data_IF_313785087129
#
_entry.id   IF_313785087129
#
_cell.length_a   1.000
_cell.length_b   1.000
_cell.length_c   1.000
_cell.angle_alpha   90.00
_cell.angle_beta   90.00
_cell.angle_gamma   90.00
#
_symmetry.space_group_name_H-M   'P 1'
#
loop_
_entity.id
_entity.type
_entity.pdbx_description
1 polymer ?
#
# COMPACT_ATOMS: atom_id res chain seq x y z
N UNK A 1 -1.09 -9.99 -17.50
CA UNK A 1 -0.67 -8.96 -18.04
C UNK A 1 -0.17 -8.82 -19.78
N UNK A 2 0.09 -9.86 -20.10
CA UNK A 2 0.38 -10.06 -21.41
C UNK A 2 -1.05 -9.78 -22.55
N UNK A 3 -2.22 -10.06 -21.99
CA UNK A 3 -3.37 -9.77 -23.24
C UNK A 3 -4.23 -7.99 -23.04
N UNK A 4 -3.61 -7.39 -22.15
CA UNK A 4 -3.71 -5.76 -21.76
C UNK A 4 -2.95 -4.91 -22.72
N UNK A 5 -1.36 -5.29 -23.41
CA UNK A 5 -0.62 -4.74 -24.07
C UNK A 5 -1.35 -4.46 -25.63
N UNK A 6 -2.36 -4.83 -25.90
CA UNK A 6 -3.27 -4.38 -27.68
C UNK A 6 -3.76 -3.04 -27.68
N UNK A 7 -4.51 -2.33 -26.36
CA UNK A 7 -5.07 -1.28 -25.92
C UNK A 7 -4.05 -0.31 -25.31
N UNK A 8 -3.05 -1.05 -24.52
CA UNK A 8 -2.59 0.26 -24.16
C UNK A 8 -0.86 -0.06 -24.01
N UNK A 9 0.00 0.66 -24.32
CA UNK A 9 1.39 0.64 -23.88
C UNK A 9 1.76 0.44 -22.41
N UNK A 10 1.99 -0.95 -22.00
CA UNK A 10 2.77 -1.27 -20.89
C UNK A 10 3.74 -2.00 -21.26
N UNK A 11 4.56 -1.61 -19.93
CA UNK A 11 6.17 -2.14 -19.24
C UNK A 11 5.84 -1.96 -18.18
N UNK A 12 6.40 -3.34 -17.71
CA UNK A 12 6.31 -3.87 -16.29
C UNK A 12 7.94 -3.73 -16.09
N UNK A 13 8.05 -3.08 -14.67
CA UNK A 13 9.54 -3.36 -13.94
C UNK A 13 9.32 -3.96 -12.74
N UNK A 14 10.33 -4.95 -12.56
CA UNK A 14 10.40 -5.46 -11.28
C UNK A 14 11.76 -5.12 -10.63
N UNK A 15 11.21 -4.45 -9.44
CA UNK A 15 12.18 -4.47 -8.17
C UNK A 15 12.38 -5.17 -7.51
N UNK A 16 13.24 -5.58 -7.38
CA UNK A 16 14.14 -7.02 -6.46
C UNK A 16 14.55 -5.63 -5.35
N UNK A 17 14.39 -6.14 -3.83
CA UNK A 17 14.01 -5.54 -3.10
C UNK A 17 15.20 -6.21 -2.10
N UNK A 18 16.31 -6.46 -2.57
CA UNK A 18 17.41 -7.31 -1.44
C UNK A 18 17.46 -9.23 -1.36
N UNK A 19 16.63 -9.32 -2.55
CA UNK A 19 16.44 -11.37 -2.16
C UNK A 19 18.31 -11.89 -2.24
N UNK A 20 18.08 -12.83 -1.98
CA UNK A 20 19.04 -13.86 -1.87
C UNK A 20 19.47 -14.18 -3.86
N UNK A 21 20.80 -14.86 -3.20
CA UNK A 21 21.40 -15.27 -4.54
C UNK A 21 20.40 -16.08 -5.53
N UNK A 22 20.01 -16.76 -4.84
CA UNK A 22 19.03 -18.30 -5.21
C UNK A 22 17.79 -17.53 -5.84
N UNK A 23 17.66 -17.15 -5.21
CA UNK A 23 15.67 -16.35 -5.38
C UNK A 23 16.31 -15.27 -6.50
N UNK A 24 17.23 -14.71 -6.67
CA UNK A 24 18.06 -13.82 -8.10
C UNK A 24 18.42 -14.49 -9.42
N UNK A 25 18.97 -15.65 -9.56
CA UNK A 25 18.98 -16.56 -10.41
C UNK A 25 17.65 -17.14 -11.08
N UNK A 26 16.58 -17.37 -9.69
CA UNK A 26 14.95 -18.15 -10.25
C UNK A 26 14.48 -16.78 -10.82
N UNK A 27 14.50 -15.68 -10.42
CA UNK A 27 14.25 -14.50 -11.17
C UNK A 27 14.80 -14.15 -12.63
N UNK A 28 15.99 -13.79 -12.59
CA UNK A 28 16.62 -13.63 -13.73
C UNK A 28 15.89 -14.79 -14.98
N UNK A 29 15.66 -15.77 -14.68
CA UNK A 29 15.16 -17.30 -15.45
C UNK A 29 14.11 -16.45 -16.17
N UNK A 30 13.04 -16.08 -14.96
CA UNK A 30 11.53 -15.83 -15.09
C UNK A 30 11.68 -14.70 -16.81
N UNK A 31 12.36 -13.50 -15.89
CA UNK A 31 12.72 -12.10 -16.87
C UNK A 31 13.08 -12.51 -17.80
N UNK A 32 13.76 -13.40 -18.73
CA UNK A 32 14.52 -13.76 -19.98
C UNK A 32 13.05 -14.44 -20.65
N UNK A 33 11.69 -14.90 -20.28
CA UNK A 33 11.03 -15.23 -20.77
C UNK A 33 10.32 -14.29 -21.47
N UNK A 34 10.24 -13.05 -21.04
CA UNK A 34 9.34 -12.61 -21.27
C UNK A 34 10.04 -11.01 -21.93
N UNK A 35 9.46 -10.39 -23.20
CA UNK A 35 10.11 -9.51 -23.96
C UNK A 35 9.48 -8.14 -23.58
N UNK A 36 9.05 -7.68 -22.53
CA UNK A 36 8.83 -6.25 -22.36
C UNK A 36 8.82 -6.35 -20.37
N UNK A 37 10.02 -6.48 -19.98
CA UNK A 37 10.23 -6.52 -18.56
C UNK A 37 11.16 -6.26 -18.20
N UNK A 38 11.53 -5.00 -17.37
CA UNK A 38 12.66 -4.22 -16.93
C UNK A 38 12.88 -5.34 -15.44
N UNK A 39 13.95 -5.12 -15.23
CA UNK A 39 14.58 -5.41 -13.96
C UNK A 39 15.22 -4.68 -13.33
N UNK A 40 15.15 -4.39 -11.86
CA UNK A 40 16.41 -3.57 -11.30
C UNK A 40 16.72 -4.41 -9.65
N UNK A 41 17.81 -5.22 -9.55
CA UNK A 41 18.29 -5.60 -8.22
C UNK A 41 18.97 -4.67 -7.50
N UNK A 42 18.29 -4.63 -6.64
CA UNK A 42 18.72 -3.73 -4.85
C UNK A 42 20.04 -4.49 -4.39
N UNK A 43 21.02 -4.06 -3.83
CA UNK A 43 22.07 -4.81 -3.01
C UNK A 43 21.08 -4.84 -1.76
N UNK A 44 20.73 -4.85 -1.07
CA UNK A 44 19.90 -5.23 0.48
C UNK A 44 18.41 -4.35 0.30
N UNK A 45 18.10 -4.94 1.26
CA UNK A 45 15.91 -4.47 1.61
C UNK A 45 16.47 -3.14 1.93
N UNK A 46 15.72 -1.86 1.06
CA UNK A 46 15.85 -0.73 1.44
C UNK A 46 14.53 0.00 2.18
N UNK A 47 13.51 -1.28 2.08
CA UNK A 47 11.94 -0.96 2.29
C UNK A 47 11.25 -1.10 1.18
N UNK A 48 10.04 -1.17 1.76
CA UNK A 48 9.00 -1.26 0.60
C UNK A 48 8.73 -0.14 -0.36
N UNK A 49 8.66 0.81 0.39
CA UNK A 49 8.47 2.59 0.08
C UNK A 49 9.46 3.07 -0.81
N UNK A 50 10.90 2.48 -0.30
CA UNK A 50 12.04 3.02 -1.47
C UNK A 50 11.95 2.13 -2.73
N UNK A 51 11.46 1.15 -2.33
CA UNK A 51 11.66 -0.20 -3.32
C UNK A 51 10.21 0.50 -4.64
N UNK A 52 9.11 0.75 -4.09
CA UNK A 52 8.44 1.81 -4.92
C UNK A 52 8.58 2.93 -5.81
N UNK A 53 9.39 3.44 -5.07
CA UNK A 53 9.92 5.00 -5.50
C UNK A 53 10.79 4.88 -6.31
N UNK A 54 11.88 3.88 -6.66
CA UNK A 54 12.78 2.82 -7.79
C UNK A 54 11.75 3.03 -8.77
N UNK A 55 11.20 1.99 -8.76
CA UNK A 55 9.89 1.94 -9.80
C UNK A 55 9.33 3.36 -10.69
N UNK A 56 8.77 3.92 -9.35
CA UNK A 56 8.36 5.18 -9.73
C UNK A 56 8.99 6.40 -10.29
N UNK A 57 10.71 6.15 -10.00
CA UNK A 57 11.76 7.39 -10.62
C UNK A 57 11.88 6.35 -11.83
N UNK A 58 11.92 4.89 -12.38
CA UNK A 58 11.99 4.64 -13.48
C UNK A 58 10.74 5.07 -14.56
N UNK A 59 9.79 4.87 -13.98
CA UNK A 59 8.47 5.23 -14.65
C UNK A 59 8.45 6.70 -15.52
N UNK A 60 8.76 7.87 -14.58
CA UNK A 60 9.04 9.51 -15.17
C UNK A 60 9.96 9.20 -15.67
N UNK A 61 11.21 8.38 -15.54
CA UNK A 61 12.90 8.58 -16.59
C UNK A 61 12.32 8.21 -18.08
N UNK A 62 11.44 7.37 -18.39
CA UNK A 62 10.87 6.87 -19.39
C UNK A 62 9.32 7.41 -19.70
N UNK A 63 9.08 8.60 -19.18
CA UNK A 63 8.13 9.37 -19.59
C UNK A 63 6.74 8.73 -19.56
N UNK A 64 6.58 8.10 -18.84
CA UNK A 64 4.93 7.18 -18.81
C UNK A 64 3.78 8.45 -17.90
N UNK A 65 2.75 8.19 -18.18
CA UNK A 65 1.91 9.36 -17.52
C UNK A 65 1.42 8.47 -16.57
N UNK A 66 1.68 7.05 -15.79
CA UNK A 66 0.55 6.95 -15.14
C UNK A 66 1.88 5.58 -14.39
N UNK A 67 1.77 4.96 -13.23
CA UNK A 67 2.19 3.69 -12.46
C UNK A 67 1.17 3.13 -12.28
N UNK A 68 1.18 1.74 -12.36
CA UNK A 68 0.19 0.70 -11.26
C UNK A 68 1.50 -0.06 -10.34
N UNK A 69 1.03 0.25 -9.49
CA UNK A 69 1.97 -0.53 -8.03
C UNK A 69 1.48 -1.62 -8.02
N UNK A 70 2.13 -2.65 -8.17
CA UNK A 70 1.43 -4.46 -7.44
C UNK A 70 2.61 -5.14 -6.83
N UNK A 71 1.98 -5.89 -6.02
CA UNK A 71 2.93 -6.52 -4.86
C UNK A 71 2.90 -7.95 -5.53
N UNK A 72 3.98 -8.63 -5.20
CA UNK A 72 4.42 -10.04 -5.84
C UNK A 72 2.94 -11.11 -5.51
N UNK A 73 2.32 -10.83 -4.38
CA UNK A 73 1.06 -11.81 -4.03
C UNK A 73 -0.38 -11.45 -4.46
N UNK A 74 0.06 -10.61 -5.43
CA UNK A 74 -1.57 -9.80 -6.08
C UNK A 74 -1.89 -10.51 -7.44
N UNK A 75 -2.87 -11.03 -7.45
CA UNK A 75 -3.90 -11.75 -8.12
C UNK A 75 -4.87 -10.58 -8.80
N UNK A 76 -4.40 -9.88 -10.26
CA UNK A 76 -5.07 -9.16 -10.68
C UNK A 76 -6.39 -9.77 -11.31
N UNK A 77 -7.53 -9.53 -11.61
CA UNK A 77 -8.66 -10.17 -12.47
C UNK A 77 -8.34 -9.67 -14.24
N UNK A 78 -8.65 -10.66 -14.99
CA UNK A 78 -8.15 -10.56 -16.29
C UNK A 78 -8.84 -9.07 -16.95
N UNK A 79 -9.66 -8.53 -16.59
CA UNK A 79 -9.98 -7.39 -16.77
C UNK A 79 -9.72 -6.27 -15.94
N UNK A 80 -9.00 -6.20 -14.58
CA UNK A 80 -8.92 -5.33 -13.75
C UNK A 80 -8.19 -3.88 -14.53
N UNK A 81 -7.47 -3.97 -15.36
CA UNK A 81 -6.48 -3.10 -15.69
C UNK A 81 -7.24 -2.52 -16.94
N UNK A 82 -8.02 -3.12 -17.65
CA UNK A 82 -8.84 -2.34 -18.54
C UNK A 82 -10.20 -1.44 -17.77
N UNK A 83 -10.32 -1.75 -16.73
CA UNK A 83 -11.74 -1.13 -15.76
C UNK A 83 -11.08 -0.09 -14.72
N UNK A 84 -9.61 -0.38 -14.55
CA UNK A 84 -8.98 0.97 -13.61
C UNK A 84 -8.91 2.04 -14.60
N UNK A 85 -8.14 1.99 -16.15
CA UNK A 85 -7.73 2.82 -17.28
C UNK A 85 -9.38 3.15 -18.04
N UNK A 86 -10.67 2.56 -18.02
CA UNK A 86 -11.71 3.03 -18.42
C UNK A 86 -12.18 4.15 -17.40
N UNK A 87 -12.14 3.61 -15.61
CA UNK A 87 -12.75 4.62 -15.03
C UNK A 87 -11.58 5.72 -14.84
N UNK A 88 -10.59 5.58 -14.93
CA UNK A 88 -9.36 6.89 -15.08
C UNK A 88 -9.67 7.71 -16.18
N UNK A 89 -10.03 7.34 -17.54
CA UNK A 89 -10.73 8.40 -18.33
C UNK A 89 -11.66 8.94 -18.33
N UNK A 90 -12.83 8.06 -17.68
CA UNK A 90 -14.30 9.00 -17.51
C UNK A 90 -13.92 10.49 -16.18
N UNK A 91 -13.09 9.34 -15.37
CA UNK A 91 -13.13 10.71 -14.07
C UNK A 91 -12.25 11.93 -14.25
N UNK A 92 -10.72 11.91 -15.31
CA UNK A 92 -9.83 12.68 -15.68
C UNK A 92 -10.45 13.72 -16.05
N UNK A 93 -11.60 13.60 -16.86
CA UNK A 93 -12.86 14.45 -17.62
C UNK A 93 -13.41 15.23 -16.95
N UNK A 94 -14.08 14.85 -15.98
CA UNK A 94 -14.20 15.65 -14.73
C UNK A 94 -13.50 16.50 -13.66
N UNK A 95 -12.13 16.07 -13.49
CA UNK A 95 -11.32 16.07 -12.37
C UNK A 95 -9.75 16.68 -12.80
N UNK A 96 -9.95 17.84 -12.90
CA UNK A 96 -8.04 18.33 -12.96
C UNK A 96 -7.48 17.61 -12.41
N UNK A 97 -7.81 17.12 -10.77
CA UNK A 97 -6.44 17.18 -9.97
C UNK A 97 -7.06 15.38 -9.63
N UNK A 98 -6.86 14.67 -10.10
CA UNK A 98 -6.95 12.97 -9.88
C UNK A 98 -5.97 12.27 -10.07
N UNK A 99 -5.73 11.97 -9.14
CA UNK A 99 -4.47 11.66 -8.43
C UNK A 99 -4.02 9.95 -8.68
N UNK A 100 -5.42 9.02 -7.84
CA UNK A 100 -4.91 7.74 -8.03
C UNK A 100 -7.00 6.50 -8.16
N UNK A 101 -6.72 5.61 -9.18
CA UNK A 101 -7.44 4.64 -8.96
C UNK A 101 -7.25 3.82 -8.82
N UNK A 102 -8.00 2.74 -7.69
CA UNK A 102 -7.56 1.39 -7.31
C UNK A 102 -8.41 0.14 -7.13
N UNK A 103 -8.25 -0.97 -7.35
CA UNK A 103 -9.31 -1.91 -7.51
C UNK A 103 -10.18 -2.59 -5.78
N UNK A 104 -11.60 -2.72 -6.21
CA UNK A 104 -11.73 -3.39 -5.34
C UNK A 104 -11.23 -4.91 -4.84
N UNK A 105 -10.46 -4.69 -3.32
CA UNK A 105 -9.66 -6.50 -3.49
C UNK A 105 -10.50 -7.01 -2.67
N UNK A 106 -10.37 -8.60 -3.00
CA UNK A 106 -10.64 -9.53 -1.89
C UNK A 106 -9.46 -9.56 -1.17
N UNK A 107 -9.39 -10.22 0.23
CA UNK A 107 -8.35 -10.91 0.72
C UNK A 107 -8.88 -12.19 0.59
N UNK A 108 -7.96 -13.44 -0.05
CA UNK A 108 -8.18 -14.86 -0.36
C UNK A 108 -8.61 -15.59 1.63
N UNK A 109 -7.98 -14.37 2.64
CA UNK A 109 -9.24 -14.88 3.81
C UNK A 109 -9.86 -14.34 4.20
N UNK A 110 -10.53 -13.83 3.13
CA UNK A 110 -12.00 -13.38 3.58
C UNK A 110 -13.08 -13.59 3.08
N UNK A 111 -14.66 -13.96 3.50
CA UNK A 111 -15.48 -14.28 2.78
C UNK A 111 -15.45 -12.88 1.21
N UNK A 112 -15.50 -11.86 2.10
CA UNK A 112 -16.48 -10.90 1.23
C UNK A 112 -15.06 -9.63 0.78
N UNK A 113 -15.31 -9.43 -0.54
CA UNK A 113 -14.28 -8.25 -0.66
C UNK A 113 -14.16 -6.80 0.48
N UNK A 114 -12.93 -6.09 0.40
CA UNK A 114 -12.85 -5.16 1.54
C UNK A 114 -13.33 -4.39 0.94
N UNK A 115 -13.98 -3.61 2.06
CA UNK A 115 -14.66 -1.67 1.77
C UNK A 115 -13.29 -0.87 1.99
N UNK A 116 -13.35 -0.11 0.63
CA UNK A 116 -13.08 1.23 0.40
C UNK A 116 -12.85 2.16 1.74
N UNK A 117 -12.31 2.76 1.65
CA UNK A 117 -11.98 3.82 3.25
C UNK A 117 -12.19 5.72 3.09
N UNK A 118 -13.03 5.76 3.42
CA UNK A 118 -13.36 7.33 3.61
C UNK A 118 -13.08 8.04 4.61
N UNK A 119 -12.77 9.40 4.83
CA UNK A 119 -12.75 10.03 6.62
C UNK A 119 -13.71 11.09 6.20
N UNK A 120 -14.65 11.03 7.20
CA UNK A 120 -16.02 11.97 7.37
C UNK A 120 -16.31 12.36 9.12
N UNK A 121 -16.71 13.65 9.08
CA UNK A 121 -16.78 13.71 10.90
C UNK A 121 -16.04 13.88 11.62
N UNK A 122 -15.92 12.89 12.28
CA UNK A 122 -15.14 12.63 13.54
C UNK A 122 -14.22 10.73 13.36
N UNK A 123 -14.69 10.19 12.29
CA UNK A 123 -14.29 9.20 12.17
C UNK A 123 -14.08 8.31 10.43
N UNK A 124 -13.63 7.20 10.28
CA UNK A 124 -13.18 6.12 9.60
C UNK A 124 -14.36 5.11 8.71
N UNK A 125 -15.19 5.60 7.88
CA UNK A 125 -16.02 5.27 7.37
C UNK A 125 -15.84 4.05 6.03
N UNK A 126 -16.73 2.69 6.58
CA UNK A 126 -16.19 1.72 5.36
C UNK A 126 -17.01 2.16 4.19
N UNK A 127 -16.82 2.13 3.02
CA UNK A 127 -17.48 2.37 1.66
C UNK A 127 -17.93 0.61 0.87
N UNK A 128 -18.78 0.16 1.19
CA UNK A 128 -19.02 -1.05 0.94
C UNK A 128 -19.20 -1.01 -0.39
N UNK A 129 -19.48 -1.92 -1.28
CA UNK A 129 -20.04 -2.27 -2.72
C UNK A 129 -21.54 -1.50 -2.45
N UNK A 130 -21.42 -1.07 -3.47
CA UNK A 130 -22.95 -0.52 -4.09
C UNK A 130 -23.52 -0.56 -5.06
N UNK A 131 -24.27 -1.26 -5.56
CA UNK A 131 -25.52 -1.51 -6.57
C UNK A 131 -25.35 -0.24 -7.33
N UNK A 132 -25.27 -0.45 -8.91
CA UNK A 132 -25.29 0.64 -9.81
C UNK A 132 -23.85 2.14 -9.51
N UNK A 133 -23.38 1.75 -8.37
CA UNK A 133 -22.25 2.45 -8.52
C UNK A 133 -20.90 1.48 -8.62
N UNK A 134 -19.79 2.35 -9.73
CA UNK A 134 -18.76 1.35 -9.85
C UNK A 134 -17.78 2.46 -9.71
N UNK A 135 -17.58 3.49 -9.44
CA UNK A 135 -16.60 4.53 -9.01
C UNK A 135 -16.36 5.54 -7.83
N UNK A 136 -16.07 4.98 -6.67
CA UNK A 136 -16.15 5.77 -5.31
C UNK A 136 -15.44 6.72 -4.85
N UNK A 137 -15.76 8.10 -4.49
CA UNK A 137 -14.33 8.93 -3.62
C UNK A 137 -13.96 8.05 -2.68
N UNK A 138 -12.41 7.84 -2.38
CA UNK A 138 -11.64 7.41 -1.30
C UNK A 138 -10.83 8.22 -0.90
N UNK A 139 -10.37 8.09 0.44
CA UNK A 139 -9.11 8.88 0.93
C UNK A 139 -7.68 8.65 0.69
N UNK A 140 -7.91 7.00 0.43
CA UNK A 140 -6.26 6.59 0.54
C UNK A 140 -6.90 4.89 -0.34
N UNK A 141 -5.71 4.26 -1.14
CA UNK A 141 -5.89 3.17 -1.93
C UNK A 141 -4.85 2.25 -1.04
N UNK A 142 -4.59 0.73 -0.78
CA UNK A 142 -3.73 0.11 -0.98
C UNK A 142 -2.74 -0.07 -1.79
N UNK A 143 -1.16 0.42 -2.26
CA UNK A 143 -0.36 0.23 -2.94
C UNK A 143 -0.51 -0.63 -3.85
N UNK A 144 -0.70 -2.00 -3.87
CA UNK A 144 -1.27 -2.70 -4.25
C UNK A 144 -2.69 -2.91 -5.61
N UNK A 145 -2.44 -2.67 -7.34
CA UNK A 145 -3.31 -2.63 -7.72
C UNK A 145 -3.75 -0.38 -8.24
N UNK A 146 -3.23 0.15 -7.31
CA UNK A 146 -3.46 1.13 -7.60
C UNK A 146 -2.36 1.77 -8.91
N UNK A 147 -3.58 2.71 -9.20
CA UNK A 147 -3.32 3.01 -10.86
C UNK A 147 -2.64 4.84 -10.31
N UNK A 148 -1.55 4.86 -10.28
CA UNK A 148 -1.30 6.47 -9.73
C UNK A 148 -0.62 7.29 -11.11
N UNK A 149 -1.46 8.24 -10.89
CA UNK A 149 -0.55 9.50 -12.42
C UNK A 149 0.61 9.95 -11.83
N UNK A 150 1.92 10.16 -12.48
CA UNK A 150 2.55 10.62 -12.42
C UNK A 150 2.66 12.16 -12.23
N UNK A 151 1.55 12.87 -12.64
CA UNK A 151 1.36 14.57 -12.78
C UNK A 151 1.48 14.83 -10.58
N UNK A 152 0.60 13.48 -10.22
CA UNK A 152 0.19 13.06 -8.72
C UNK A 152 1.27 13.44 -8.05
N UNK A 153 2.24 12.41 -8.59
CA UNK A 153 3.30 11.86 -7.76
C UNK A 153 4.46 13.41 -7.90
N UNK A 154 4.44 14.00 -8.74
CA UNK A 154 5.39 15.18 -9.15
C UNK A 154 4.37 16.23 -7.75
N UNK A 155 3.08 16.67 -7.83
CA UNK A 155 2.98 17.95 -6.85
C UNK A 155 2.56 17.33 -5.62
N UNK A 156 2.59 15.90 -5.41
CA UNK A 156 2.24 15.37 -4.22
C UNK A 156 3.80 14.98 -3.52
N UNK A 157 4.37 14.75 -4.24
CA UNK A 157 6.08 14.23 -3.60
C UNK A 157 6.01 12.30 -3.64
N UNK A 158 7.33 11.82 -3.79
CA UNK A 158 6.99 9.92 -3.86
C UNK A 158 6.48 9.79 -2.71
N UNK A 159 6.46 8.56 -2.39
CA UNK A 159 6.16 8.00 -1.30
C UNK A 159 7.20 7.98 0.05
N UNK A 160 7.19 7.99 1.06
CA UNK A 160 7.68 8.06 2.85
C UNK A 160 8.73 6.92 2.63
N UNK A 161 9.38 7.41 1.60
CA UNK A 161 10.89 6.12 2.29
C UNK A 161 11.04 5.72 3.63
N UNK A 162 10.93 6.80 4.54
CA UNK A 162 11.37 6.64 6.05
C UNK A 162 10.72 5.84 6.27
N UNK A 163 9.73 5.57 6.46
CA UNK A 163 8.66 4.73 6.78
C UNK A 163 8.69 3.30 6.87
N UNK A 164 10.00 2.98 5.55
CA UNK A 164 10.07 1.36 5.29
C UNK A 164 9.21 0.93 4.74
N UNK A 165 8.23 0.45 5.49
CA UNK A 165 6.66 -0.56 5.43
C UNK A 165 5.89 -0.02 6.24
N UNK A 166 4.17 -0.21 5.83
CA UNK A 166 3.36 0.10 6.81
C UNK A 166 3.11 1.21 6.65
N UNK A 167 1.88 1.68 6.44
CA UNK A 167 1.18 2.92 6.52
C UNK A 167 1.70 4.03 5.40
N UNK A 168 2.53 3.78 4.46
CA UNK A 168 3.19 4.31 3.41
C UNK A 168 2.07 4.54 2.24
N UNK A 169 0.97 4.07 2.28
CA UNK A 169 -0.07 4.04 1.55
C UNK A 169 -1.23 5.11 1.82
N UNK A 170 -1.50 4.66 3.15
CA UNK A 170 -2.56 5.86 4.09
C UNK A 170 -1.85 7.30 3.73
N UNK A 171 -0.59 7.19 4.30
CA UNK A 171 0.26 8.10 4.49
C UNK A 171 0.06 9.03 2.43
N UNK A 172 0.50 8.71 1.66
CA UNK A 172 0.74 9.06 0.72
C UNK A 172 -0.75 9.27 0.76
N UNK A 173 -2.08 8.36 0.47
CA UNK A 173 -3.41 9.33 0.08
C UNK A 173 -4.19 10.81 0.54
N UNK A 174 -3.39 10.45 2.03
CA UNK A 174 -3.90 12.05 3.21
C UNK A 174 -2.98 12.65 2.85
N UNK A 175 -1.86 12.44 2.42
CA UNK A 175 -0.99 13.71 1.98
C UNK A 175 -1.49 14.42 0.58
N UNK A 176 -2.09 13.48 -0.53
CA UNK A 176 -2.33 13.99 -1.47
C UNK A 176 -3.90 14.68 -1.22
N UNK A 177 -5.13 13.71 -0.30
CA UNK A 177 -5.73 14.59 -0.28
C UNK A 177 -6.22 16.13 0.37
N UNK A 178 -4.90 16.03 1.31
CA UNK A 178 -4.74 17.83 2.12
C UNK A 178 -4.40 18.67 0.81
N UNK A 179 -3.35 17.91 -0.46
CA UNK A 179 -3.16 19.01 -1.45
C UNK A 179 -4.59 19.33 -2.72
N UNK A 180 -5.75 18.73 -2.07
CA UNK A 180 -6.61 18.57 -2.84
C UNK A 180 -6.84 17.70 -4.32
N UNK A 181 -6.03 16.97 -4.33
CA UNK A 181 -5.97 15.80 -5.29
C UNK A 181 -6.71 14.64 -4.90
N UNK A 182 -7.51 14.05 -6.08
CA UNK A 182 -8.60 13.23 -5.81
C UNK A 182 -8.68 11.65 -5.82
N UNK A 183 -8.43 10.84 -4.71
CA UNK A 183 -8.72 9.19 -5.02
C UNK A 183 -10.01 8.89 -5.31
N UNK A 184 -9.67 7.76 -6.23
CA UNK A 184 -11.30 6.76 -6.54
C UNK A 184 -10.59 5.10 -6.43
N UNK A 185 -11.87 4.39 -5.61
CA UNK A 185 -11.72 3.27 -5.67
C UNK A 185 -12.85 3.11 -6.62
N UNK A 186 -12.86 1.59 -7.79
CA UNK A 186 -13.03 1.65 -8.53
C UNK A 186 -13.92 -0.30 -8.17
N UNK A 187 -15.01 -0.33 -8.47
CA UNK A 187 -15.81 -1.46 -7.73
C UNK A 187 -15.64 -2.59 -8.70
N UNK A 188 -15.88 -2.31 -10.18
CA UNK A 188 -15.53 -3.40 -11.34
C UNK A 188 -14.37 -3.96 -11.48
N UNK A 189 -13.16 -3.41 -10.95
CA UNK A 189 -12.02 -3.43 -10.57
C UNK A 189 -11.51 -4.41 -9.71
N UNK A 190 -11.29 -5.40 -10.40
CA UNK A 190 -11.25 -7.08 -9.11
C UNK A 190 -9.94 -7.06 -9.06
N UNK A 191 -9.34 -7.63 -7.93
CA UNK A 191 -8.25 -8.33 -7.46
C UNK A 191 -8.38 -9.16 -6.02
N UNK A 192 -7.59 -10.33 -6.26
CA UNK A 192 -7.36 -11.15 -4.99
C UNK A 192 -5.64 -10.61 -5.19
N UNK A 193 -6.18 -10.27 -3.20
CA UNK A 193 -4.67 -10.50 -2.41
C UNK A 193 -4.68 -10.91 -0.85
N UNK A 194 -3.35 -11.66 -0.30
CA UNK A 194 -2.95 -11.85 0.49
C UNK A 194 -2.24 -10.94 1.34
N UNK A 195 -3.05 -11.00 2.38
CA UNK A 195 -2.29 -10.12 3.37
C UNK A 195 -0.84 -10.81 4.30
N UNK A 196 -0.78 -11.67 4.00
CA UNK A 196 0.23 -12.80 4.29
C UNK A 196 0.33 -13.60 5.65
N UNK A 197 -0.42 -12.77 6.37
CA UNK A 197 -0.40 -12.86 7.77
C UNK A 197 -1.28 -13.62 8.46
N UNK A 198 -0.73 -14.64 9.52
CA UNK A 198 -1.59 -15.25 10.19
C UNK A 198 -2.98 -14.10 10.85
N UNK A 199 -3.88 -14.83 10.47
CA UNK A 199 -5.31 -13.78 10.74
C UNK A 199 -5.89 -14.76 12.15
N UNK A 200 -5.83 -14.06 13.49
CA UNK A 200 -6.77 -14.21 14.56
C UNK A 200 -8.33 -13.70 14.53
N UNK A 201 -9.09 -14.94 14.79
CA UNK A 201 -10.59 -14.24 14.61
C UNK A 201 -10.96 -14.23 15.65
N UNK A 202 -11.50 -12.73 16.83
CA UNK A 202 -11.81 -11.85 17.65
C UNK A 202 -12.84 -11.70 18.04
N UNK A 203 -13.75 -11.99 18.73
CA UNK A 203 -15.33 -11.05 18.74
C UNK A 203 -16.07 -11.26 17.32
N UNK A 204 -15.79 -11.69 16.22
CA UNK A 204 -16.12 -12.04 14.95
C UNK A 204 -15.47 -11.11 13.80
N UNK A 205 -14.60 -10.33 14.48
CA UNK A 205 -13.47 -9.30 13.85
C UNK A 205 -11.99 -10.50 13.72
N UNK A 206 -11.48 -10.56 12.37
CA UNK A 206 -10.16 -10.76 12.28
C UNK A 206 -9.47 -9.74 12.07
N UNK A 207 -8.25 -10.45 12.95
CA UNK A 207 -6.56 -9.16 12.86
C UNK A 207 -6.09 -10.11 12.36
N UNK A 208 -5.64 -9.28 11.44
CA UNK A 208 -3.71 -9.29 11.53
C UNK A 208 -2.73 -9.40 12.19
N UNK A 209 -1.88 -10.48 12.51
CA UNK A 209 -1.12 -11.06 13.48
C UNK A 209 0.54 -11.27 12.76
N UNK A 210 0.65 -9.69 12.42
CA UNK A 210 2.17 -9.37 11.82
C UNK A 210 3.53 -10.29 12.59
N UNK A 211 4.55 -10.60 12.09
CA UNK A 211 5.77 -10.97 12.45
C UNK A 211 6.07 -9.95 13.85
N UNK A 212 7.01 -9.96 14.88
CA UNK A 212 6.93 -9.40 15.41
C UNK A 212 8.08 -8.18 14.88
N UNK A 213 8.90 -8.09 13.90
CA UNK A 213 9.68 -7.28 13.36
C UNK A 213 8.48 -6.36 12.51
N UNK A 214 7.64 -6.93 12.25
CA UNK A 214 6.68 -5.82 11.28
C UNK A 214 5.62 -5.15 12.48
N UNK A 215 5.62 -5.80 13.65
CA UNK A 215 5.21 -5.07 15.19
C UNK A 215 5.78 -3.78 15.28
N UNK A 216 7.34 -3.47 15.09
CA UNK A 216 8.54 -2.66 15.51
C UNK A 216 7.61 -1.55 14.40
N UNK A 217 7.77 -1.92 13.06
CA UNK A 217 7.77 -0.62 11.86
C UNK A 217 6.17 -0.42 12.13
N UNK A 218 4.66 -1.12 12.38
CA UNK A 218 3.24 -0.49 12.76
C UNK A 218 3.41 -0.17 13.36
N UNK A 219 4.36 0.15 14.68
CA UNK A 219 3.98 0.91 16.01
C UNK A 219 4.28 2.05 15.68
N UNK A 220 5.98 2.27 15.61
CA UNK A 220 6.93 2.88 14.97
C UNK A 220 6.35 4.27 14.05
N UNK A 221 6.22 3.87 12.67
CA UNK A 221 4.66 5.11 11.82
C UNK A 221 3.92 5.53 12.20
N UNK A 222 2.59 4.26 13.34
CA UNK A 222 1.48 4.64 13.65
C UNK A 222 1.84 6.23 14.40
N UNK A 223 2.86 5.78 15.47
CA UNK A 223 3.31 6.56 16.52
C UNK A 223 3.42 8.10 15.98
N UNK A 224 4.20 8.14 14.79
CA UNK A 224 5.00 9.39 14.13
C UNK A 224 3.75 10.01 13.37
N UNK A 225 3.14 9.31 12.54
CA UNK A 225 1.73 9.69 11.87
C UNK A 225 0.70 10.46 12.72
N UNK A 226 0.42 9.73 13.80
CA UNK A 226 -0.78 10.27 14.74
C UNK A 226 0.12 11.38 15.52
N UNK A 227 1.24 11.48 15.71
CA UNK A 227 1.45 13.14 15.52
C UNK A 227 2.05 13.78 14.97
N UNK A 228 2.15 13.77 13.10
CA UNK A 228 1.99 14.51 12.32
C UNK A 228 0.60 15.25 12.08
N UNK A 229 0.67 16.93 12.72
CA UNK A 229 -0.23 17.97 12.33
C UNK A 229 -1.33 17.74 11.15
N UNK A 230 -0.34 17.56 10.17
CA UNK A 230 -0.90 17.41 8.87
C UNK A 230 -1.48 16.47 8.31
N UNK A 231 -1.77 15.85 8.94
CA UNK A 231 -2.46 14.84 9.07
C UNK A 231 -4.09 14.86 9.75
N UNK A 232 -4.66 14.29 8.81
CA UNK A 232 -6.54 14.82 8.99
C UNK A 232 -6.62 14.22 10.80
N UNK A 233 -7.29 15.37 11.55
CA UNK A 233 -7.52 14.67 12.83
C UNK A 233 -8.62 13.56 12.89
N UNK A 234 -9.68 13.37 11.65
CA UNK A 234 -10.61 12.32 11.53
C UNK A 234 -9.91 11.36 11.57
N UNK A 235 -8.77 10.88 10.87
CA UNK A 235 -7.76 10.08 10.88
C UNK A 235 -7.07 9.40 12.05
N UNK A 236 -6.74 10.86 12.46
CA UNK A 236 -5.61 10.73 14.04
C UNK A 236 -6.13 10.15 15.18
N UNK A 237 -7.57 10.65 15.52
CA UNK A 237 -8.37 10.43 16.89
C UNK A 237 -8.60 9.05 16.95
N UNK A 238 -9.29 8.33 16.16
CA UNK A 238 -10.02 7.39 16.34
C UNK A 238 -8.48 5.84 16.19
N UNK A 239 -7.23 6.42 15.88
CA UNK A 239 -6.56 5.19 15.56
C UNK A 239 -5.47 5.40 17.19
N UNK A 240 -5.55 6.65 17.51
CA UNK A 240 -4.95 6.88 18.78
C UNK A 240 -6.05 5.91 19.80
N UNK A 241 -7.41 5.93 19.86
CA UNK A 241 -7.97 5.73 20.89
C UNK A 241 -7.58 3.62 20.65
N UNK A 242 -7.71 3.00 18.68
CA UNK A 242 -7.41 1.85 19.17
C UNK A 242 -5.59 1.58 19.33
N UNK A 243 -4.84 2.56 19.34
CA UNK A 243 -3.80 2.21 19.70
C UNK A 243 -2.97 0.83 20.67
N UNK A 244 -3.90 1.24 21.88
CA UNK A 244 -4.08 0.52 22.87
C UNK A 244 -4.63 -1.20 22.77
N UNK A 245 -5.46 -0.48 22.02
CA UNK A 245 -6.24 -2.01 22.05
C UNK A 245 -4.98 -2.79 20.94
N UNK A 246 -4.91 -2.59 20.18
CA UNK A 246 -4.23 -2.85 19.15
C UNK A 246 -2.97 -3.79 19.72
N UNK A 247 -2.21 -3.15 20.16
CA UNK A 247 -0.75 -3.30 21.71
C UNK A 247 -1.37 -4.31 21.98
N UNK A 248 -2.63 -4.05 22.31
CA UNK A 248 -2.95 -5.10 23.91
C UNK A 248 -2.62 -6.83 22.77
N UNK A 249 -3.80 -6.69 21.87
CA UNK A 249 -4.27 -7.59 21.07
C UNK A 249 -2.82 -8.60 20.14
N UNK A 250 -1.88 -7.58 20.38
CA UNK A 250 -0.81 -8.23 20.02
C UNK A 250 0.16 -9.13 20.98
N UNK A 251 0.10 -8.68 22.23
CA UNK A 251 0.64 -9.01 23.23
C UNK A 251 0.27 -10.77 23.45
N UNK A 252 -1.45 -10.56 23.58
CA UNK A 252 -2.48 -11.31 24.01
C UNK A 252 -1.81 -12.86 23.17
N UNK A 253 -2.41 -12.63 21.99
CA UNK A 253 -2.68 -13.76 20.84
C UNK A 253 -1.02 -13.48 19.96
N UNK A 254 -0.35 -12.68 19.85
CA UNK A 254 1.32 -13.02 19.43
C UNK A 254 1.89 -13.96 19.66
N UNK A 255 2.32 -14.57 18.80
CA UNK A 255 3.38 -15.48 19.44
C UNK A 255 4.82 -15.14 19.68
N UNK A 256 5.72 -15.28 20.19
CA UNK A 256 7.25 -14.95 20.78
C UNK A 256 6.71 -14.07 21.86
N UNK A 257 5.80 -13.73 22.77
CA UNK A 257 5.69 -12.82 23.68
C UNK A 257 6.73 -12.12 23.79
N UNK A 258 8.01 -12.67 24.51
CA UNK A 258 8.72 -11.51 25.27
C UNK A 258 9.52 -10.57 23.94
N UNK A 259 9.99 -11.38 23.15
CA UNK A 259 10.42 -10.69 21.50
C UNK A 259 9.46 -9.73 21.44
N UNK A 260 8.40 -9.68 20.87
CA UNK A 260 7.46 -8.76 20.69
C UNK A 260 7.37 -7.96 21.26
N UNK A 261 7.20 -7.84 23.17
CA UNK A 261 7.24 -6.93 23.98
C UNK A 261 8.36 -6.23 23.41
N UNK A 262 9.81 -6.55 23.54
CA UNK A 262 10.85 -5.80 22.55
C UNK A 262 10.80 -5.35 21.65
N UNK A 263 10.04 -5.49 21.40
CA UNK A 263 10.17 -4.81 19.50
C UNK A 263 9.07 -3.49 18.95
N UNK A 264 8.18 -3.72 20.14
CA UNK A 264 7.13 -2.89 20.63
C UNK A 264 7.64 -1.80 21.07
N UNK A 265 8.31 -2.20 22.19
CA UNK A 265 8.96 -0.78 23.18
C UNK A 265 9.94 -0.51 21.97
N UNK A 266 10.62 -0.84 21.16
CA UNK A 266 11.88 -0.04 20.12
C UNK A 266 10.97 0.47 19.47
N UNK A 267 10.08 0.13 19.24
CA UNK A 267 9.30 1.22 17.59
C UNK A 267 8.80 2.11 18.25
N UNK A 268 8.05 2.23 20.00
CA UNK A 268 7.94 3.19 20.85
C UNK A 268 9.15 3.94 20.82
N UNK A 269 10.35 3.76 20.90
CA UNK A 269 11.64 4.76 21.70
C UNK A 269 11.54 5.39 20.50
N UNK A 270 12.14 4.66 19.22
CA UNK A 270 12.15 5.05 18.12
C UNK A 270 11.25 6.25 17.50
N UNK A 271 10.17 5.65 17.40
CA UNK A 271 9.11 7.06 17.14
C UNK A 271 9.06 8.09 18.15
N UNK A 272 9.41 8.66 18.91
CA UNK A 272 9.74 9.26 20.63
C UNK A 272 10.91 9.85 19.77
N UNK A 273 11.53 9.53 19.62
CA UNK A 273 13.36 9.78 18.70
C UNK A 273 13.35 10.29 17.73
N UNK A 274 12.01 10.19 16.96
CA UNK A 274 12.02 10.43 15.56
C UNK A 274 13.04 9.56 14.67
N UNK A 275 13.21 8.27 15.04
CA UNK A 275 13.90 7.60 14.10
C UNK A 275 13.77 6.57 13.40
N UNK A 276 13.52 7.35 12.71
CA UNK A 276 12.76 6.59 10.79
C UNK A 276 13.99 5.62 10.19
N UNK A 277 13.50 5.03 8.82
CA UNK A 277 14.06 4.48 7.95
C UNK A 277 14.41 2.75 8.48
N UNK A 278 15.24 1.92 7.90
CA UNK A 278 15.95 1.25 8.14
C UNK A 278 16.73 0.80 9.62
N UNK A 279 15.99 0.21 10.49
CA UNK A 279 16.83 0.45 11.98
C UNK A 279 18.01 -0.43 12.15
N UNK A 280 19.05 -0.05 12.81
CA UNK A 280 20.11 -0.56 12.41
C UNK A 280 20.68 -2.14 13.06
N UNK A 281 19.49 -2.25 14.23
CA UNK A 281 19.90 -3.77 14.20
C UNK A 281 19.10 -4.89 13.37
N UNK A 282 18.36 -4.34 12.11
CA UNK A 282 17.71 -5.23 10.94
C UNK A 282 19.05 -5.22 10.43
N UNK A 283 19.20 -6.50 10.00
CA UNK A 283 20.01 -7.06 8.49
C UNK A 283 19.16 -7.14 7.57
#
# INVERSE_FOLDING_TARGET
MQKVSKEFSLTSIIVDNGSDENEIINIKKIVNTFSRLDIVFLKENIGLSAAQNVGIKYAKNNNFSHILLMDQDSLPAENMVKQLVKSWNKLSKKNLYLAAVGPNYKDLALDNPVDFVRLKGFGIYRVPYIDGINEVRVDYLIASGSLISLSAIECVGDMRSDLFIDYIDIEWGLRAKRLGWLIYGIFDAKMSHSLGDKVISIFGRRIPLHDPIRNYFAVRNSLVLLKDKSLPITWRYPNILKLPVRLMLYIIFGDRKVYRLKMILYGIVDAFRFKMGKPAWLK
#
